data_IF_389425340608
#
_entry.id   IF_389425340608
#
_cell.length_a   1.000
_cell.length_b   1.000
_cell.length_c   1.000
_cell.angle_alpha   90.00
_cell.angle_beta   90.00
_cell.angle_gamma   90.00
#
_symmetry.space_group_name_H-M   'P 1'
#
loop_
_entity.id
_entity.type
_entity.pdbx_description
1 polymer ?
#
# COMPACT_ATOMS: atom_id res chain seq x y z
N UNK A 1 4.59 6.45 9.22
CA UNK A 1 5.80 7.44 8.82
C UNK A 1 4.76 8.45 8.79
N UNK A 2 5.17 9.95 8.98
CA UNK A 2 4.53 10.87 8.94
C UNK A 2 4.40 10.94 7.19
N UNK A 3 3.52 11.79 6.73
CA UNK A 3 3.56 12.55 5.29
C UNK A 3 4.42 13.37 4.88
N UNK A 4 5.17 13.32 4.48
CA UNK A 4 6.06 14.62 3.79
C UNK A 4 6.56 14.10 2.21
N UNK A 5 7.03 15.36 1.44
CA UNK A 5 7.47 14.84 0.01
C UNK A 5 8.15 14.26 0.02
N UNK A 6 9.53 13.76 0.74
CA UNK A 6 10.53 13.07 0.61
C UNK A 6 10.02 11.18 0.63
N UNK A 7 8.61 11.44 1.19
CA UNK A 7 8.12 9.92 1.24
C UNK A 7 7.41 9.23 0.18
N UNK A 8 7.05 10.26 -0.91
CA UNK A 8 6.90 9.91 -2.19
C UNK A 8 5.89 9.54 -2.67
N UNK A 9 4.61 9.58 -1.50
CA UNK A 9 2.72 8.93 -1.87
C UNK A 9 2.41 9.49 -2.99
N UNK A 10 3.37 10.25 -3.56
CA UNK A 10 2.56 10.28 -4.86
C UNK A 10 2.82 9.45 -6.28
N UNK A 11 3.53 9.28 -6.08
CA UNK A 11 4.45 7.85 -6.33
C UNK A 11 3.58 7.13 -6.45
N UNK A 12 3.17 6.38 -5.02
CA UNK A 12 2.34 5.35 -4.49
C UNK A 12 0.91 5.19 -5.40
N UNK A 13 0.89 6.61 -5.27
CA UNK A 13 -0.65 6.62 -6.15
C UNK A 13 -0.51 6.21 -7.33
N UNK A 14 0.14 7.11 -8.41
CA UNK A 14 0.58 6.18 -9.35
C UNK A 14 0.91 4.80 -9.86
N UNK A 15 1.45 4.40 -8.90
CA UNK A 15 1.80 3.17 -9.14
C UNK A 15 0.49 2.17 -8.74
N UNK A 16 -0.36 2.51 -7.67
CA UNK A 16 -2.05 2.08 -7.52
C UNK A 16 -2.25 1.84 -8.51
N UNK A 17 -2.73 3.07 -9.11
CA UNK A 17 -3.80 3.25 -10.73
C UNK A 17 -3.28 2.80 -11.69
N UNK A 18 -2.13 2.32 -11.82
CA UNK A 18 -1.51 1.10 -13.00
C UNK A 18 -1.40 -0.09 -12.19
N UNK A 19 -1.50 -0.11 -11.16
CA UNK A 19 -1.55 -1.78 -10.63
C UNK A 19 -3.49 -2.16 -10.92
N UNK A 20 -3.85 -1.41 -10.69
CA UNK A 20 -5.42 -1.39 -11.18
C UNK A 20 -5.95 -1.98 -12.22
N UNK A 21 -5.10 -1.05 -13.04
CA UNK A 21 -5.25 -1.23 -15.10
C UNK A 21 -4.72 -2.57 -15.34
N UNK A 22 -4.19 -3.13 -14.70
CA UNK A 22 -3.15 -4.54 -15.32
C UNK A 22 -4.00 -5.75 -14.94
N UNK A 23 -4.94 -6.03 -13.83
CA UNK A 23 -6.29 -7.00 -13.78
C UNK A 23 -7.52 -6.63 -13.20
N UNK A 24 -8.17 -7.09 -12.94
CA UNK A 24 -9.48 -7.03 -12.02
C UNK A 24 -8.94 -7.36 -10.54
N UNK A 25 -7.78 -7.14 -10.60
CA UNK A 25 -7.87 -7.29 -8.63
C UNK A 25 -7.68 -5.86 -7.79
N UNK A 26 -9.08 -6.18 -7.06
CA UNK A 26 -9.17 -5.12 -6.04
C UNK A 26 -7.85 -4.65 -5.24
N UNK A 27 -7.03 -3.44 -5.67
CA UNK A 27 -5.77 -3.33 -4.84
C UNK A 27 -6.31 -1.87 -4.12
N UNK A 28 -5.73 -2.48 -3.00
CA UNK A 28 -5.80 -0.70 -1.95
C UNK A 28 -5.05 -0.54 -1.66
N UNK A 29 -4.89 0.79 -1.23
CA UNK A 29 -3.58 1.28 -0.34
C UNK A 29 -4.03 1.92 0.85
N UNK A 30 -3.48 1.56 1.46
CA UNK A 30 -3.39 2.15 3.20
C UNK A 30 -2.02 3.09 3.77
N UNK A 31 -2.23 4.38 3.52
CA UNK A 31 -1.33 5.51 3.72
C UNK A 31 -1.97 5.75 5.73
N UNK A 32 -0.89 5.34 6.20
CA UNK A 32 -0.38 5.44 7.78
C UNK A 32 -0.17 6.28 8.29
N UNK A 33 0.28 7.33 7.95
CA UNK A 33 1.06 8.45 8.69
C UNK A 33 0.37 9.57 8.40
N UNK A 34 0.16 10.63 9.65
CA UNK A 34 -0.32 12.17 9.49
C UNK A 34 0.50 12.73 8.71
N UNK A 35 -0.08 14.27 8.69
CA UNK A 35 0.85 15.19 8.18
C UNK A 35 2.44 15.64 9.21
N UNK A 36 3.51 15.96 8.73
CA UNK A 36 4.42 16.02 9.60
C UNK A 36 4.04 17.38 10.21
N UNK A 37 4.44 17.56 11.71
CA UNK A 37 3.94 18.96 12.52
C UNK A 37 4.67 20.14 12.30
N UNK A 38 6.00 20.15 11.89
CA UNK A 38 7.24 21.14 12.19
C UNK A 38 7.26 21.43 10.30
N UNK A 39 6.61 21.12 9.22
CA UNK A 39 6.55 21.94 8.05
C UNK A 39 5.37 22.76 7.74
N UNK A 40 5.12 24.15 7.78
CA UNK A 40 4.08 24.47 6.89
C UNK A 40 3.63 24.15 5.64
N UNK A 41 4.63 23.27 4.70
CA UNK A 41 4.25 23.06 3.45
C UNK A 41 3.74 21.51 3.45
N UNK A 42 3.19 20.92 5.20
CA UNK A 42 2.71 19.36 5.15
C UNK A 42 1.31 19.52 4.75
N UNK A 43 0.53 20.65 4.90
CA UNK A 43 -1.02 20.28 5.54
C UNK A 43 -1.06 20.74 3.75
N UNK A 44 -0.76 21.52 2.57
CA UNK A 44 -0.59 21.62 1.37
C UNK A 44 0.04 20.64 0.74
N UNK A 45 0.73 19.50 1.34
CA UNK A 45 1.13 18.69 0.86
C UNK A 45 -0.22 17.20 1.12
N UNK A 46 -1.14 17.38 1.97
CA UNK A 46 -2.01 16.61 1.92
C UNK A 46 -3.23 16.49 1.02
N UNK A 47 -3.23 17.96 1.12
CA UNK A 47 -4.20 18.90 -0.49
C UNK A 47 -3.73 18.29 -1.72
N UNK A 48 -2.63 18.55 -1.74
CA UNK A 48 -2.11 18.07 -3.34
C UNK A 48 -2.25 16.33 -3.51
N UNK A 49 -2.10 15.43 -2.55
CA UNK A 49 -1.92 14.35 -2.52
C UNK A 49 -3.82 13.92 -2.82
N UNK A 50 -4.90 14.54 -1.87
CA UNK A 50 -6.52 14.47 -1.98
C UNK A 50 -6.63 15.12 -3.29
N UNK A 51 -5.83 15.82 -3.96
CA UNK A 51 -6.34 16.06 -5.14
C UNK A 51 -5.71 15.02 -6.42
N UNK A 52 -4.38 14.65 -6.13
CA UNK A 52 -4.09 13.65 -7.19
C UNK A 52 -4.81 12.24 -6.82
N UNK A 53 -5.53 11.92 -5.76
CA UNK A 53 -6.05 10.56 -5.39
C UNK A 53 -7.39 10.78 -6.20
N UNK A 54 -8.16 11.95 -6.61
CA UNK A 54 -9.45 12.54 -7.13
C UNK A 54 -8.90 12.12 -8.62
N UNK A 55 -8.38 13.01 -9.36
CA UNK A 55 -7.74 12.71 -10.29
C UNK A 55 -7.68 11.25 -10.98
N UNK A 56 -6.70 10.49 -10.43
CA UNK A 56 -6.80 9.09 -10.76
C UNK A 56 -7.90 8.16 -10.53
N UNK A 57 -8.94 9.07 -9.74
CA UNK A 57 -10.18 7.82 -9.33
C UNK A 57 -10.02 7.05 -8.35
N UNK A 58 -8.77 7.21 -7.51
CA UNK A 58 -8.79 6.19 -6.33
C UNK A 58 -9.24 6.08 -5.03
N UNK A 59 -10.45 6.92 -4.90
CA UNK A 59 -11.22 7.46 -3.92
C UNK A 59 -11.41 6.32 -3.11
N UNK A 60 -12.19 5.53 -3.60
CA UNK A 60 -12.59 3.85 -2.86
C UNK A 60 -11.82 2.79 -2.54
N UNK A 61 -10.10 3.31 -3.20
CA UNK A 61 -9.10 2.04 -3.17
C UNK A 61 -7.91 3.02 -2.61
N UNK A 62 -7.75 4.17 -1.96
CA UNK A 62 -7.01 4.96 -1.15
C UNK A 62 -7.22 5.53 0.01
N UNK A 63 -6.72 4.76 0.86
CA UNK A 63 -7.47 5.29 2.52
C UNK A 63 -5.80 5.92 3.35
N UNK A 64 -6.02 7.54 3.66
CA UNK A 64 -5.31 8.03 4.45
C UNK A 64 -5.92 7.70 5.65
N UNK A 65 -5.36 6.99 6.39
CA UNK A 65 -5.90 6.55 8.19
C UNK A 65 -6.09 8.20 8.92
N UNK A 66 -5.31 9.28 8.82
CA UNK A 66 -5.92 10.27 9.32
C UNK A 66 -6.89 10.95 8.73
N UNK A 67 -7.55 11.02 7.56
CA UNK A 67 -8.84 11.29 6.99
C UNK A 67 -9.90 10.50 7.73
N UNK A 68 -9.77 9.31 8.41
CA UNK A 68 -11.07 8.41 8.53
C UNK A 68 -11.87 8.45 9.98
N UNK A 69 -11.07 9.50 10.80
CA UNK A 69 -11.81 10.30 12.35
C UNK A 69 -11.90 11.29 12.53
N UNK A 70 -13.00 12.08 12.96
CA UNK A 70 -12.62 13.05 14.34
C UNK A 70 -12.83 12.98 15.97
N UNK A 71 -11.46 12.98 16.22
CA UNK A 71 -10.34 13.45 15.85
C UNK A 71 -9.77 12.18 15.12
N UNK A 72 -8.60 12.83 14.21
CA UNK A 72 -7.38 12.07 13.01
C UNK A 72 -7.18 10.38 13.64
N UNK A 73 -7.39 9.75 13.16
CA UNK A 73 -6.53 8.56 12.92
C UNK A 73 -4.95 8.16 12.90
N UNK A 74 -4.07 7.95 14.33
CA UNK A 74 -2.51 7.79 14.25
C UNK A 74 -2.69 7.20 14.86
N UNK A 75 -2.02 5.84 14.23
CA UNK A 75 -2.26 4.36 14.28
C UNK A 75 -1.22 4.55 15.52
N UNK A 76 -1.69 3.90 16.66
CA UNK A 76 -0.56 3.45 17.49
C UNK A 76 0.38 1.99 17.00
N UNK A 77 1.49 1.40 18.14
CA UNK A 77 2.01 0.25 17.38
C UNK A 77 1.53 -0.86 17.29
N UNK A 78 0.18 -1.36 17.93
CA UNK A 78 -0.58 -2.48 18.36
C UNK A 78 -1.42 -2.13 16.51
N UNK A 79 -1.64 -0.88 16.18
CA UNK A 79 -2.80 -1.25 15.39
C UNK A 79 -1.77 -1.09 14.19
N UNK A 80 -0.11 -0.59 13.88
CA UNK A 80 0.92 -0.91 13.15
C UNK A 80 1.06 -2.25 12.68
N UNK A 81 0.89 -2.94 13.61
CA UNK A 81 1.96 -4.39 13.45
C UNK A 81 0.39 -5.36 12.73
N UNK A 82 -0.96 -5.19 13.45
CA UNK A 82 -2.36 -5.58 12.57
C UNK A 82 -2.00 -5.00 11.13
N UNK A 83 -1.96 -3.99 11.08
CA UNK A 83 -1.76 -3.38 9.35
C UNK A 83 -0.72 -4.08 8.76
N UNK A 84 0.30 -4.14 9.04
CA UNK A 84 1.14 -5.33 8.82
C UNK A 84 0.87 -6.43 8.41
N UNK A 85 0.22 -7.07 9.51
CA UNK A 85 -0.30 -8.65 9.17
C UNK A 85 -1.35 -8.91 8.15
N UNK A 86 -2.14 -7.79 8.04
CA UNK A 86 -3.21 -7.80 6.91
C UNK A 86 -2.82 -7.22 5.53
N UNK A 87 -1.87 -6.94 5.59
CA UNK A 87 -0.87 -6.27 4.56
C UNK A 87 -0.96 -7.36 3.32
N UNK A 88 -0.65 -7.16 1.92
CA UNK A 88 -0.06 -8.11 1.15
C UNK A 88 1.48 -7.72 0.76
N UNK A 89 1.48 -6.30 0.87
CA UNK A 89 3.46 -5.68 0.46
C UNK A 89 2.87 -4.67 1.22
N UNK A 90 4.40 -4.01 1.68
CA UNK A 90 4.57 -2.78 1.76
C UNK A 90 5.23 -2.23 0.63
N UNK A 91 4.43 -1.07 0.14
CA UNK A 91 5.24 -0.32 -0.71
C UNK A 91 5.80 1.18 -0.52
N UNK A 92 7.24 1.49 -0.44
CA UNK A 92 7.85 2.29 0.30
C UNK A 92 9.02 2.69 -0.48
N UNK A 93 8.34 3.69 -1.10
CA UNK A 93 8.86 4.59 -2.35
C UNK A 93 9.66 5.97 -1.83
N UNK A 94 10.11 6.13 -0.71
CA UNK A 94 10.80 7.16 -0.24
C UNK A 94 12.21 7.34 -0.47
N UNK A 95 12.31 8.70 -1.00
CA UNK A 95 13.24 9.41 -1.77
C UNK A 95 14.56 9.52 -1.18
N UNK A 96 14.52 9.88 0.10
CA UNK A 96 15.40 9.56 1.71
C UNK A 96 14.75 8.96 2.69
N UNK A 97 15.53 7.86 3.59
CA UNK A 97 15.42 7.67 4.71
C UNK A 97 16.65 7.41 5.79
N UNK A 98 17.02 7.55 6.99
CA UNK A 98 17.91 6.90 7.56
C UNK A 98 18.62 5.74 7.83
N UNK A 99 17.38 4.78 8.24
CA UNK A 99 17.49 3.36 8.15
C UNK A 99 16.85 2.50 7.56
N UNK A 100 15.29 3.01 7.32
CA UNK A 100 14.40 1.91 6.57
C UNK A 100 13.52 1.17 7.79
N UNK A 101 13.55 1.54 9.08
CA UNK A 101 12.56 0.67 10.39
C UNK A 101 11.45 0.09 9.50
N UNK A 102 10.48 0.14 8.83
CA UNK A 102 9.37 -0.27 7.78
C UNK A 102 9.87 -1.23 7.43
N UNK A 103 11.01 -1.54 6.77
CA UNK A 103 11.31 -2.60 6.16
C UNK A 103 11.87 -3.67 7.36
N UNK A 104 12.29 -3.90 8.42
CA UNK A 104 12.72 -4.49 9.45
C UNK A 104 11.37 -4.77 9.97
N UNK A 105 9.86 -3.87 10.00
CA UNK A 105 8.82 -4.37 10.82
C UNK A 105 7.91 -5.22 9.94
N UNK A 106 8.00 -4.75 8.44
CA UNK A 106 7.24 -5.66 7.54
C UNK A 106 8.49 -6.86 7.23
N UNK A 107 9.59 -7.63 7.20
CA UNK A 107 10.10 -8.25 7.40
C UNK A 107 10.10 -9.75 8.89
N UNK A 108 9.91 -8.89 9.69
CA UNK A 108 9.31 -9.97 11.04
C UNK A 108 8.07 -10.24 10.78
N UNK A 109 6.77 -10.10 10.32
CA UNK A 109 5.67 -10.26 9.43
C UNK A 109 6.09 -11.24 8.21
N UNK A 110 6.94 -11.54 7.50
CA UNK A 110 7.11 -12.19 6.30
C UNK A 110 6.09 -11.46 4.80
N UNK A 111 6.15 -10.28 5.44
CA UNK A 111 5.36 -9.14 4.56
C UNK A 111 6.21 -8.96 3.25
N UNK A 112 5.91 -9.24 1.67
CA UNK A 112 6.82 -8.92 0.61
C UNK A 112 6.92 -7.72 0.41
N UNK A 113 8.11 -6.44 0.66
CA UNK A 113 8.50 -5.11 0.17
C UNK A 113 9.04 -4.98 -0.95
N UNK A 114 8.60 -3.87 -1.13
CA UNK A 114 8.68 -3.22 -2.81
C UNK A 114 9.11 -1.58 -2.35
N UNK A 115 10.81 -1.32 -2.18
CA UNK A 115 10.94 0.12 -1.73
C UNK A 115 11.90 0.68 -3.18
N UNK A 116 12.06 2.01 -3.04
CA UNK A 116 12.87 2.84 -3.66
C UNK A 116 14.74 1.92 -3.44
N UNK A 117 15.22 2.34 -4.43
CA UNK A 117 16.23 1.77 -4.52
C UNK A 117 17.37 2.62 -4.13
N UNK A 118 17.62 3.26 -2.58
CA UNK A 118 18.35 4.01 -1.98
C UNK A 118 18.92 3.73 -0.22
N UNK A 119 20.61 3.99 -0.49
CA UNK A 119 21.62 3.20 -0.13
C UNK A 119 21.19 2.32 1.50
N UNK A 120 20.20 3.21 2.42
CA UNK A 120 19.89 2.62 3.70
C UNK A 120 18.89 1.51 3.26
N UNK A 121 18.39 1.29 2.18
CA UNK A 121 17.31 0.54 1.85
C UNK A 121 18.15 -0.93 1.64
N UNK A 122 19.30 -0.36 1.09
CA UNK A 122 20.12 -1.90 0.64
C UNK A 122 20.94 -2.43 1.85
N UNK A 123 21.25 -1.42 2.68
CA UNK A 123 21.89 -1.87 4.09
C UNK A 123 20.95 -2.94 4.84
N UNK A 124 19.36 -2.42 4.61
CA UNK A 124 18.18 -3.17 6.08
C UNK A 124 17.76 -4.17 4.64
N UNK A 125 17.36 -3.84 3.47
CA UNK A 125 16.54 -5.21 2.75
C UNK A 125 17.55 -5.99 2.12
N UNK A 126 19.21 -6.21 1.91
CA UNK A 126 19.83 -6.67 1.21
C UNK A 126 18.96 -7.45 -0.32
N UNK A 127 19.13 -8.76 -0.48
CA UNK A 127 18.55 -9.65 -1.45
C UNK A 127 16.97 -10.26 -1.47
N UNK A 128 16.49 -9.52 -0.15
CA UNK A 128 15.27 -10.08 -0.18
C UNK A 128 14.10 -9.17 0.17
N UNK A 129 13.93 -8.02 -0.48
CA UNK A 129 13.02 -6.49 -1.20
C UNK A 129 12.97 -6.72 -2.35
N UNK A 130 12.37 -6.61 -2.52
CA UNK A 130 12.17 -5.70 -4.37
C UNK A 130 12.61 -4.16 -4.39
N UNK A 131 13.07 -3.78 -5.07
CA UNK A 131 13.93 -2.33 -5.28
C UNK A 131 13.67 -1.78 -7.09
N UNK A 132 13.05 -0.75 -6.43
CA UNK A 132 13.22 0.14 -7.94
C UNK A 132 13.55 1.54 -7.84
N UNK A 133 13.74 1.84 -8.90
CA UNK A 133 14.72 2.92 -9.16
C UNK A 133 13.35 4.02 -9.18
N UNK A 134 13.04 5.41 -8.72
CA UNK A 134 12.04 6.42 -8.38
C UNK A 134 12.09 7.03 -9.18
N UNK A 135 13.56 7.34 -9.95
CA UNK A 135 13.70 8.55 -10.62
C UNK A 135 13.73 7.94 -12.42
N UNK A 136 14.59 6.45 -12.76
CA UNK A 136 14.64 5.74 -14.11
C UNK A 136 13.06 4.80 -14.06
N UNK A 137 12.47 3.85 -13.74
CA UNK A 137 11.45 3.53 -13.57
C UNK A 137 10.38 3.90 -13.28
N UNK A 138 9.23 3.77 -14.41
CA UNK A 138 7.89 4.65 -14.64
C UNK A 138 6.89 4.16 -13.59
N UNK A 139 6.00 4.87 -13.27
CA UNK A 139 4.88 3.74 -12.04
C UNK A 139 4.11 2.66 -12.69
N UNK A 140 4.36 2.75 -14.15
CA UNK A 140 3.70 1.09 -14.72
C UNK A 140 4.74 0.16 -14.86
N UNK A 141 6.14 0.80 -14.84
CA UNK A 141 6.65 -0.88 -14.75
C UNK A 141 7.34 -1.16 -13.73
N UNK A 142 7.02 -0.56 -12.31
CA UNK A 142 7.15 -0.80 -10.84
C UNK A 142 5.36 -1.51 -10.44
N UNK A 143 4.54 -1.26 -11.50
CA UNK A 143 3.09 -1.49 -11.09
C UNK A 143 3.25 -3.08 -11.80
N UNK A 144 4.02 -3.70 -13.09
CA UNK A 144 3.96 -4.16 -13.22
C UNK A 144 4.87 -5.73 -12.73
N UNK A 145 6.04 -4.76 -12.10
CA UNK A 145 6.88 -5.87 -11.09
C UNK A 145 6.36 -5.86 -10.17
N UNK A 146 5.50 -5.36 -9.23
CA UNK A 146 4.67 -5.69 -8.14
C UNK A 146 3.31 -6.58 -8.26
N UNK A 147 2.77 -6.45 -9.92
CA UNK A 147 2.08 -7.83 -10.29
C UNK A 147 2.58 -9.20 -10.22
N UNK A 148 3.30 -9.30 -11.14
CA UNK A 148 4.52 -10.06 -11.49
C UNK A 148 5.03 -10.88 -10.20
N UNK A 149 4.95 -10.27 -9.48
CA UNK A 149 5.81 -10.46 -8.30
C UNK A 149 4.44 -11.52 -7.37
N UNK A 150 3.14 -10.94 -7.06
CA UNK A 150 2.03 -11.41 -6.77
C UNK A 150 1.57 -13.20 -7.26
N UNK A 151 1.78 -12.73 -8.67
CA UNK A 151 1.69 -13.63 -9.44
C UNK A 151 2.14 -14.55 -9.45
N UNK A 152 3.67 -14.59 -9.23
CA UNK A 152 4.76 -15.68 -9.39
C UNK A 152 4.90 -16.42 -8.12
N UNK A 153 4.49 -15.44 -6.45
CA UNK A 153 4.47 -16.15 -5.38
C UNK A 153 3.21 -16.93 -5.26
N UNK A 154 3.48 -18.30 -4.99
CA UNK A 154 2.43 -19.46 -4.64
C UNK A 154 1.93 -19.22 -3.41
N UNK A 155 2.23 -18.76 -2.10
CA UNK A 155 1.77 -18.13 -1.09
C UNK A 155 0.89 -17.17 -1.11
N UNK A 156 1.51 -15.70 -2.07
CA UNK A 156 0.77 -14.80 -2.27
C UNK A 156 -0.70 -15.09 -3.03
N UNK A 157 -0.36 -16.09 -4.17
CA UNK A 157 -1.91 -16.20 -4.91
C UNK A 157 -2.64 -16.87 -3.83
N UNK A 158 -2.14 -18.02 -2.69
CA UNK A 158 -3.32 -18.36 -2.17
C UNK A 158 -3.59 -17.42 -1.32
N UNK A 159 -3.28 -16.62 -0.38
CA UNK A 159 -3.35 -16.02 -0.06
C UNK A 159 -4.60 -14.57 -0.76
N UNK A 160 -4.21 -14.03 -1.62
CA UNK A 160 -5.56 -13.41 -2.69
C UNK A 160 -6.60 -14.26 -2.69
N UNK A 161 -6.38 -15.78 -3.44
CA UNK A 161 -7.53 -16.56 -3.21
C UNK A 161 -8.66 -16.67 -2.31
N UNK A 162 -7.28 -16.96 -1.20
CA UNK A 162 -8.65 -17.02 0.08
C UNK A 162 -9.69 -16.03 0.64
N UNK A 163 -8.99 -14.93 0.84
CA UNK A 163 -9.36 -13.59 0.82
C UNK A 163 -10.37 -13.10 -0.51
N UNK A 164 -10.18 -12.92 -1.41
CA UNK A 164 -11.07 -12.86 -2.50
C UNK A 164 -12.26 -14.31 -2.79
N UNK A 165 -12.24 -15.18 -2.34
CA UNK A 165 -13.03 -16.15 -2.39
C UNK A 165 -13.66 -17.23 -1.13
N UNK A 166 -12.95 -17.13 -0.03
CA UNK A 166 -13.08 -17.71 0.91
C UNK A 166 -13.85 -17.44 2.41
N UNK A 167 -13.45 -16.22 2.51
CA UNK A 167 -14.11 -15.16 3.00
C UNK A 167 -15.86 -15.18 3.36
N UNK A 168 -16.15 -15.36 4.89
CA UNK A 168 -17.57 -16.00 5.22
C UNK A 168 -18.76 -15.13 4.42
N UNK A 169 -17.63 -13.83 4.51
CA UNK A 169 -18.87 -12.44 3.66
C UNK A 169 -18.99 -12.45 2.23
N UNK A 170 -18.15 -13.07 1.38
CA UNK A 170 -17.85 -13.43 -0.05
C UNK A 170 -18.87 -14.38 0.21
N UNK A 171 -18.91 -15.47 0.89
CA UNK A 171 -19.46 -17.01 0.73
C UNK A 171 -21.24 -16.18 0.50
N UNK A 172 -21.41 -15.85 1.57
CA UNK A 172 -22.37 -15.35 2.00
C UNK A 172 -23.32 -14.56 0.69
N UNK A 173 -22.60 -13.53 0.31
CA UNK A 173 -23.11 -12.64 -0.92
C UNK A 173 -23.30 -12.97 -2.02
N UNK A 174 -21.89 -14.39 -2.74
CA UNK A 174 -22.18 -14.78 -3.66
C UNK A 174 -22.92 -16.15 -3.74
N UNK A 175 -22.99 -16.96 -3.07
CA UNK A 175 -23.49 -18.15 -3.09
C UNK A 175 -25.00 -18.43 -1.97
N UNK A 176 -24.52 -17.75 -1.20
CA UNK A 176 -26.34 -17.85 -0.80
C UNK A 176 -27.30 -16.58 -0.49
N UNK A 177 -27.17 -15.54 -0.56
CA UNK A 177 -28.31 -14.29 -0.94
C UNK A 177 -28.63 -15.17 -2.26
N UNK A 178 -27.95 -15.50 -3.20
CA UNK A 178 -29.05 -15.58 -4.63
C UNK A 178 -29.99 -16.85 -4.24
N UNK A 179 -29.25 -17.67 -3.58
CA UNK A 179 -29.90 -19.04 -3.08
C UNK A 179 -31.39 -19.09 -2.43
N UNK A 180 -31.11 -17.75 -2.06
CA UNK A 180 -32.50 -16.79 -1.13
C UNK A 180 -33.87 -15.91 -2.03
N UNK A 181 -33.03 -15.20 -3.12
CA UNK A 181 -33.70 -14.65 -4.09
C UNK A 181 -34.22 -15.07 -5.09
N UNK A 182 -34.09 -16.61 -5.34
CA UNK A 182 -34.32 -17.20 -6.35
C UNK A 182 -36.17 -17.84 -6.13
N UNK A 183 -36.98 -17.41 -5.03
CA UNK A 183 -37.89 -17.64 -4.81
C UNK A 183 -39.01 -16.36 -4.33
#
# INVERSE_FOLDING_TARGET
>A
ARLTRRKNIALALHILHHLRQIDDQDYRLIVTGPPGPHNPANPGYLEELLALRKTLQLETAVHFLYELNDPPLIPDDTTLSNLYQLGDGLLFPSMQEGFGIPILEAGIVSLPIFCADIPPFRETGLNDVQFFDPDQDSPAQIAAMIHNYFKDHARQRLKARVRHHYRWEVIVRQQLVPLLEEK
#
